data_IF_268057762620
#
_entry.id   IF_268057762620
#
_cell.length_a   1.000
_cell.length_b   1.000
_cell.length_c   1.000
_cell.angle_alpha   90.00
_cell.angle_beta   90.00
_cell.angle_gamma   90.00
#
_symmetry.space_group_name_H-M   'P 1'
#
loop_
_entity.id
_entity.type
_entity.pdbx_description
1 polymer ?
#
# COMPACT_ATOMS: atom_id res chain seq x y z
N UNK A 1 13.55 5.67 -6.14
CA UNK A 1 12.96 7.06 -5.22
C UNK A 1 12.95 6.86 -4.19
N UNK A 2 13.11 7.23 -3.06
CA UNK A 2 12.66 7.12 -1.91
C UNK A 2 11.19 8.21 -1.49
N UNK A 3 10.37 7.35 -1.63
CA UNK A 3 9.25 7.26 -0.94
C UNK A 3 8.81 7.89 0.27
N UNK A 4 8.39 8.94 0.61
CA UNK A 4 8.39 9.24 2.43
C UNK A 4 6.93 8.05 2.76
N UNK A 5 7.26 8.12 3.75
CA UNK A 5 5.59 7.36 5.24
C UNK A 5 4.64 8.81 5.05
N UNK A 6 5.00 9.91 4.89
CA UNK A 6 4.03 10.66 5.00
C UNK A 6 3.33 11.27 4.06
N UNK A 7 3.88 10.36 2.83
CA UNK A 7 3.18 10.46 1.48
C UNK A 7 1.89 9.68 1.17
N UNK A 8 2.22 8.26 1.73
CA UNK A 8 1.21 7.12 2.44
C UNK A 8 0.04 7.28 3.05
N UNK A 9 -1.29 7.06 2.90
CA UNK A 9 -2.62 7.38 3.93
C UNK A 9 -2.76 5.33 3.97
N UNK A 10 -2.84 5.12 5.29
CA UNK A 10 -3.08 3.63 5.86
C UNK A 10 -4.25 3.77 6.36
N UNK A 11 -4.90 3.35 5.29
CA UNK A 11 -6.73 2.58 6.09
C UNK A 11 -6.52 1.39 6.14
N UNK A 12 -6.73 1.52 7.86
CA UNK A 12 -6.35 0.05 8.28
C UNK A 12 -7.93 -0.73 8.42
N UNK A 13 -8.27 -1.59 7.36
CA UNK A 13 -9.42 -2.28 7.88
C UNK A 13 -9.24 -3.47 8.87
N UNK A 14 -9.62 -4.07 10.36
CA UNK A 14 -9.59 -5.20 11.49
C UNK A 14 -9.62 -6.38 10.07
N UNK A 15 -9.08 -7.40 10.30
CA UNK A 15 -9.10 -8.58 9.43
C UNK A 15 -10.11 -9.52 10.12
N UNK A 16 -10.99 -10.09 9.05
CA UNK A 16 -12.18 -10.93 9.88
C UNK A 16 -11.93 -11.94 10.96
N UNK A 17 -12.28 -11.86 11.85
CA UNK A 17 -12.00 -12.79 12.71
C UNK A 17 -11.52 -14.72 12.15
N UNK A 18 -10.23 -15.12 12.27
CA UNK A 18 -9.68 -16.03 11.75
C UNK A 18 -8.72 -16.44 10.87
N UNK A 19 -8.59 -14.50 10.15
CA UNK A 19 -7.72 -14.99 8.81
C UNK A 19 -6.05 -14.31 9.92
N UNK A 20 -4.55 -14.88 8.56
CA UNK A 20 -3.81 -14.65 9.13
C UNK A 20 -3.75 -13.44 8.48
N UNK A 21 -4.33 -13.21 7.87
CA UNK A 21 -3.79 -11.79 6.58
C UNK A 21 -4.71 -11.02 6.79
N UNK A 22 -4.15 -9.73 6.92
CA UNK A 22 -4.52 -7.95 6.99
C UNK A 22 -5.21 -7.78 6.03
N UNK A 23 -6.22 -7.15 5.49
CA UNK A 23 -6.46 -6.59 4.35
C UNK A 23 -5.76 -4.78 4.84
N UNK A 24 -5.05 -4.36 3.79
CA UNK A 24 -4.31 -3.29 4.11
C UNK A 24 -5.01 -2.31 2.96
N UNK A 25 -5.18 -1.13 3.41
CA UNK A 25 -5.76 -0.32 2.00
C UNK A 25 -4.63 1.01 2.30
N UNK A 26 -3.73 0.97 1.05
CA UNK A 26 -2.55 1.92 1.27
C UNK A 26 -3.03 2.92 -0.25
N UNK A 27 -3.22 4.10 0.08
CA UNK A 27 -2.72 5.28 -1.25
C UNK A 27 -1.85 6.46 -1.00
N UNK A 28 -0.72 6.17 -2.18
CA UNK A 28 0.11 7.22 -2.50
C UNK A 28 -0.95 8.83 -2.74
N UNK A 29 -0.04 9.59 -1.85
CA UNK A 29 -1.19 10.89 -1.55
C UNK A 29 -0.82 11.65 -3.63
N UNK A 30 0.55 11.33 -3.34
CA UNK A 30 1.40 12.31 -4.85
C UNK A 30 0.19 11.79 -6.17
N UNK A 31 0.44 10.37 -6.44
CA UNK A 31 -0.20 10.04 -7.71
C UNK A 31 -1.04 9.68 -7.86
N UNK A 32 -2.44 9.92 -6.56
CA UNK A 32 -3.26 9.15 -6.32
C UNK A 32 -3.76 7.42 -6.73
N UNK A 33 -2.60 6.99 -6.77
CA UNK A 33 -2.53 5.52 -6.31
C UNK A 33 -2.77 4.61 -5.34
N UNK A 34 -4.05 4.07 -5.04
CA UNK A 34 -4.49 3.13 -4.39
C UNK A 34 -4.58 1.62 -4.63
N UNK A 35 -3.68 0.68 -3.37
CA UNK A 35 -4.08 -0.42 -3.47
C UNK A 35 -4.65 -0.75 -1.94
N UNK A 36 -5.48 -1.79 -2.47
CA UNK A 36 -6.37 -2.66 -0.90
C UNK A 36 -6.12 -4.11 -1.26
N UNK A 37 -5.57 -4.75 -0.33
CA UNK A 37 -5.25 -5.92 -0.48
C UNK A 37 -4.66 -7.06 1.04
N UNK A 38 -5.42 -8.19 0.84
CA UNK A 38 -4.24 -9.14 1.82
C UNK A 38 -3.27 -8.97 1.95
N UNK A 39 -2.26 -8.79 3.20
CA UNK A 39 -0.86 -9.28 3.13
C UNK A 39 -0.79 -9.71 4.13
N UNK A 40 0.38 -10.55 4.59
CA UNK A 40 0.80 -11.23 5.73
C UNK A 40 1.19 -9.64 6.80
N UNK A 41 1.69 -8.81 6.41
CA UNK A 41 2.43 -7.60 6.94
C UNK A 41 2.25 -5.97 6.04
N UNK A 42 2.04 -5.23 7.13
CA UNK A 42 2.26 -3.83 6.67
C UNK A 42 3.59 -3.74 5.96
N UNK A 43 4.78 -4.29 6.09
CA UNK A 43 6.08 -4.14 4.93
C UNK A 43 5.76 -4.62 3.83
N UNK A 44 4.90 -5.78 3.63
CA UNK A 44 5.03 -6.46 2.28
C UNK A 44 3.63 -5.32 1.58
N UNK A 45 2.90 -4.74 2.33
CA UNK A 45 2.22 -4.22 1.28
C UNK A 45 2.66 -2.77 0.83
N UNK A 46 3.58 -1.75 1.54
CA UNK A 46 3.96 -0.80 1.52
C UNK A 46 5.34 -1.30 0.41
N UNK A 47 5.61 -1.93 0.50
CA UNK A 47 6.75 -2.56 -0.42
C UNK A 47 5.68 -2.63 -1.81
N UNK A 48 4.63 -3.13 -2.03
CA UNK A 48 3.82 -3.48 -3.18
C UNK A 48 3.38 -1.84 -3.81
N UNK A 49 2.74 -1.36 -2.99
CA UNK A 49 2.31 0.05 -3.24
C UNK A 49 3.88 1.18 -3.96
N UNK A 50 4.78 0.85 -3.25
CA UNK A 50 6.19 1.60 -3.84
C UNK A 50 6.30 1.08 -4.52
N UNK A 51 6.42 0.40 -5.42
CA UNK A 51 6.73 -0.44 -6.33
C UNK A 51 5.66 -0.49 -8.03
N UNK A 52 4.62 0.03 -7.58
CA UNK A 52 3.04 0.18 -8.24
C UNK A 52 3.35 2.12 -8.74
N UNK A 53 3.82 2.48 -7.46
CA UNK A 53 4.37 4.16 -7.77
C UNK A 53 5.40 4.07 -8.95
N UNK A 54 6.29 3.39 -8.12
CA UNK A 54 7.35 3.69 -9.15
C UNK A 54 7.36 3.15 -10.70
N UNK A 55 6.92 2.05 -11.00
CA UNK A 55 6.23 2.21 -12.73
C UNK A 55 5.08 2.78 -12.81
N UNK A 56 4.46 3.36 -12.50
CA UNK A 56 3.75 4.79 -12.81
C UNK A 56 4.44 5.49 -13.44
N UNK A 57 5.59 6.18 -12.44
CA UNK A 57 6.41 7.19 -12.80
C UNK A 57 7.44 6.99 -13.93
N UNK A 58 7.36 5.53 -13.81
CA UNK A 58 8.35 5.02 -15.34
C UNK A 58 7.39 5.21 -16.64
N UNK A 59 6.35 4.82 -16.38
CA UNK A 59 5.46 4.51 -17.76
C UNK A 59 5.05 6.34 -18.18
N UNK A 60 5.01 7.33 -17.70
CA UNK A 60 4.95 8.53 -17.68
C UNK A 60 6.13 9.51 -18.87
#
# INVERSE_FOLDING_TARGET
MKIPLSDISIIYEPSFAGSNWTTWKLRHEPTGIEEEMDWESFESALKYLVSAVERHEREK
#
